data_IF_469157764696
#
_entry.id   IF_469157764696
#
_cell.length_a   1.000
_cell.length_b   1.000
_cell.length_c   1.000
_cell.angle_alpha   90.00
_cell.angle_beta   90.00
_cell.angle_gamma   90.00
#
_symmetry.space_group_name_H-M   'P 1'
#
loop_
_entity.id
_entity.type
_entity.pdbx_description
1 polymer ?
#
# COMPACT_ATOMS: atom_id res chain seq x y z
N UNK A 1 -3.21 10.38 27.77
CA UNK A 1 -4.98 10.11 27.43
C UNK A 1 -4.28 9.20 26.07
N UNK A 2 -4.32 8.03 26.19
CA UNK A 2 -4.08 6.99 25.10
C UNK A 2 -5.70 6.78 23.81
N UNK A 3 -5.14 7.56 22.80
CA UNK A 3 -6.31 7.65 21.45
C UNK A 3 -6.83 6.57 21.63
N UNK A 4 -8.07 6.50 21.39
CA UNK A 4 -8.96 4.72 20.62
C UNK A 4 -8.24 4.16 19.78
N UNK A 5 -7.51 4.99 18.88
CA UNK A 5 -7.17 4.06 17.70
C UNK A 5 -5.88 3.51 17.43
N UNK A 6 -5.48 3.91 18.98
CA UNK A 6 -3.76 3.59 19.37
C UNK A 6 -3.71 1.78 19.01
N UNK A 7 -5.06 1.10 20.07
CA UNK A 7 -5.16 -0.29 20.32
C UNK A 7 -5.39 -1.07 18.83
N UNK A 8 -5.82 -0.24 17.88
CA UNK A 8 -6.17 -1.61 16.35
C UNK A 8 -4.96 -0.85 15.49
N UNK A 9 -4.16 -0.16 15.43
CA UNK A 9 -3.35 0.51 14.90
C UNK A 9 -1.95 -0.89 14.80
N UNK A 10 -1.89 -1.53 14.04
CA UNK A 10 -0.32 -2.68 13.97
C UNK A 10 0.54 -1.77 12.70
N UNK A 11 1.89 -1.35 13.72
CA UNK A 11 2.92 -1.15 12.99
C UNK A 11 3.73 -2.24 11.69
N UNK A 12 3.80 -1.76 10.76
CA UNK A 12 4.70 -3.02 9.53
C UNK A 12 5.74 -1.96 9.38
N UNK A 13 7.24 -2.87 9.69
CA UNK A 13 8.42 -2.75 8.74
C UNK A 13 8.14 -3.33 7.24
N UNK A 14 8.73 -2.76 6.43
CA UNK A 14 9.28 -2.95 5.00
C UNK A 14 10.34 -4.28 5.31
N UNK A 15 10.09 -5.34 4.46
CA UNK A 15 11.26 -5.85 4.50
C UNK A 15 12.59 -5.75 3.18
N UNK A 16 13.62 -5.94 3.32
CA UNK A 16 14.45 -5.72 2.34
C UNK A 16 14.12 -6.58 0.70
N UNK A 17 12.96 -7.63 1.30
CA UNK A 17 12.73 -7.96 -0.20
C UNK A 17 11.53 -7.05 -0.73
N UNK A 18 10.72 -6.80 -0.25
CA UNK A 18 9.33 -6.02 -0.56
C UNK A 18 10.00 -4.60 -1.13
N UNK A 19 11.39 -4.08 -0.63
CA UNK A 19 11.77 -2.62 -1.34
C UNK A 19 12.46 -3.49 -2.34
N UNK A 20 13.26 -4.26 -2.69
CA UNK A 20 13.64 -4.56 -4.02
C UNK A 20 13.04 -5.04 -4.91
N UNK A 21 11.38 -5.70 -4.62
CA UNK A 21 10.29 -5.81 -5.62
C UNK A 21 9.98 -4.15 -6.10
N UNK A 22 9.64 -3.60 -5.20
CA UNK A 22 9.09 -2.56 -5.50
C UNK A 22 10.17 -1.32 -6.14
N UNK A 23 11.38 -1.43 -6.29
CA UNK A 23 12.59 -0.81 -6.83
C UNK A 23 12.18 -1.22 -8.50
N UNK A 24 12.29 -2.95 -8.77
CA UNK A 24 12.07 -3.24 -9.81
C UNK A 24 10.82 -2.47 -10.78
N UNK A 25 9.41 -2.87 -9.77
CA UNK A 25 7.74 -2.55 -10.92
C UNK A 25 8.46 -1.34 -10.80
N UNK A 26 8.81 -0.22 -10.19
CA UNK A 26 8.30 1.09 -10.11
C UNK A 26 9.34 1.52 -10.86
N UNK A 27 10.44 0.82 -11.56
CA UNK A 27 10.98 1.23 -12.80
C UNK A 27 10.58 0.78 -13.79
N UNK A 28 10.23 -0.49 -14.19
CA UNK A 28 9.74 -1.00 -14.97
C UNK A 28 8.55 -0.24 -15.40
N UNK A 29 7.12 0.54 -14.62
CA UNK A 29 6.25 0.86 -15.39
C UNK A 29 6.50 2.42 -14.79
N UNK A 30 7.19 2.89 -15.02
CA UNK A 30 8.02 4.24 -14.72
C UNK A 30 6.59 5.44 -13.43
N UNK A 31 6.91 4.48 -12.25
CA UNK A 31 5.66 4.41 -11.26
C UNK A 31 6.48 5.10 -9.83
N UNK A 32 5.71 5.87 -8.82
CA UNK A 32 6.48 6.35 -8.13
C UNK A 32 6.55 5.46 -7.01
N UNK A 33 7.95 4.98 -6.54
CA UNK A 33 8.51 3.38 -5.94
C UNK A 33 7.84 3.37 -4.27
N UNK A 34 7.33 4.78 -3.72
CA UNK A 34 6.35 4.87 -2.70
C UNK A 34 4.80 4.00 -2.87
N UNK A 35 4.54 4.26 -3.60
CA UNK A 35 3.12 3.72 -4.23
C UNK A 35 3.23 2.56 -4.48
N UNK A 36 3.81 2.09 -5.26
CA UNK A 36 4.50 0.20 -5.59
C UNK A 36 4.56 -0.26 -3.77
N UNK A 37 5.52 0.47 -3.54
CA UNK A 37 6.13 -0.34 -2.01
C UNK A 37 4.93 -0.56 -1.05
N UNK A 38 4.09 0.66 -0.87
CA UNK A 38 2.75 0.37 -0.56
C UNK A 38 1.53 -0.34 -0.85
N UNK A 39 1.66 -0.43 -2.14
CA UNK A 39 0.51 -1.55 -2.46
C UNK A 39 1.46 -3.03 -2.21
N UNK A 40 2.52 -3.46 -2.48
CA UNK A 40 3.52 -4.88 -1.62
C UNK A 40 2.98 -4.89 -0.57
N UNK A 41 3.04 -4.18 0.13
CA UNK A 41 2.72 -3.74 1.94
C UNK A 41 1.55 -4.54 2.08
N UNK A 42 0.38 -3.90 1.24
CA UNK A 42 -0.66 -4.01 1.63
C UNK A 42 -1.22 -5.59 1.25
N UNK A 43 -0.56 -6.15 -0.10
CA UNK A 43 -0.53 -7.50 -0.32
C UNK A 43 -0.12 -8.27 0.54
N UNK A 44 1.05 -8.14 0.34
CA UNK A 44 2.24 -9.23 1.70
C UNK A 44 1.10 -9.03 2.68
N UNK A 45 0.42 -8.20 3.54
CA UNK A 45 -0.32 -8.35 4.74
C UNK A 45 -1.87 -8.57 4.74
N UNK A 46 -2.36 -9.36 3.47
CA UNK A 46 -3.97 -8.98 3.35
C UNK A 46 -4.39 -7.99 3.97
N UNK A 47 -4.26 -6.95 3.17
CA UNK A 47 -4.84 -5.47 3.84
C UNK A 47 -5.39 -4.70 2.79
N UNK A 48 -6.85 -4.40 3.34
CA UNK A 48 -7.12 -3.25 1.93
C UNK A 48 -6.58 -1.72 1.85
N UNK A 49 -6.10 -1.44 0.95
CA UNK A 49 -5.31 -0.26 0.15
C UNK A 49 -6.40 0.70 0.28
N UNK A 50 -6.45 1.83 1.27
CA UNK A 50 -7.71 2.65 1.37
C UNK A 50 -6.45 4.28 0.69
N UNK A 51 -6.92 4.53 -0.13
CA UNK A 51 -6.35 6.06 -0.96
C UNK A 51 -7.59 6.73 -2.16
N UNK A 52 -7.26 8.11 -1.74
CA UNK A 52 -7.92 8.88 -2.85
C UNK A 52 -7.18 8.80 -4.48
N UNK A 53 -5.78 8.76 -4.20
CA UNK A 53 -4.83 8.50 -4.66
C UNK A 53 -4.85 8.12 -6.27
N UNK A 54 -4.92 8.32 -7.24
CA UNK A 54 -5.44 7.58 -8.69
C UNK A 54 -4.14 7.13 -9.60
N UNK A 55 -2.80 7.18 -9.38
CA UNK A 55 -2.06 6.43 -9.32
C UNK A 55 -1.81 5.30 -8.81
N UNK A 56 -2.43 4.83 -7.98
CA UNK A 56 -2.71 3.38 -7.58
C UNK A 56 -3.66 2.63 -8.39
N UNK A 57 -4.14 2.89 -9.33
CA UNK A 57 -5.57 2.46 -10.71
C UNK A 57 -4.32 1.52 -11.26
N UNK A 58 -3.04 2.24 -11.78
CA UNK A 58 -1.98 1.34 -12.41
C UNK A 58 -1.26 0.28 -11.44
N UNK A 59 -1.90 0.42 -10.58
CA UNK A 59 -0.92 -1.11 -9.19
C UNK A 59 -2.42 -2.23 -8.82
N UNK A 60 -3.77 -2.18 -9.43
CA UNK A 60 -5.01 -2.94 -9.32
C UNK A 60 -4.22 -4.45 -9.74
N UNK A 61 -3.71 -4.59 -10.63
CA UNK A 61 -2.80 -6.03 -10.79
C UNK A 61 -2.08 -6.66 -9.13
N UNK A 62 -2.06 -5.82 -8.50
CA UNK A 62 -1.13 -6.32 -7.42
C UNK A 62 -1.56 -6.23 -6.03
N UNK A 63 -2.51 -5.26 -6.05
CA UNK A 63 -3.27 -4.59 -4.59
C UNK A 63 -4.47 -3.94 -5.19
N UNK A 64 -5.83 -4.65 -4.68
CA UNK A 64 -7.36 -3.50 -5.61
C UNK A 64 -6.69 -1.99 -4.05
N UNK A 65 -7.45 -0.88 -4.55
CA UNK A 65 -7.09 -0.03 -3.69
C UNK A 65 -8.78 0.80 -3.87
N UNK A 66 -9.27 1.52 -2.78
CA UNK A 66 -10.41 1.71 -2.56
C UNK A 66 -10.17 3.28 -2.30
N UNK A 67 -11.27 3.45 -2.20
CA UNK A 67 -11.47 5.22 -1.70
C UNK A 67 -12.28 5.19 -0.54
N UNK A 68 -11.99 6.28 0.82
CA UNK A 68 -12.63 5.93 2.01
C UNK A 68 -14.22 5.87 1.62
N UNK A 69 -14.82 6.75 1.13
CA UNK A 69 -16.27 6.93 0.40
C UNK A 69 -16.89 5.56 0.20
N UNK A 70 -15.99 4.44 -0.42
CA UNK A 70 -16.43 3.31 -0.60
C UNK A 70 -16.79 2.05 0.01
N UNK A 71 -15.80 2.25 0.99
CA UNK A 71 -15.98 1.30 2.15
C UNK A 71 -16.51 2.09 4.03
N UNK A 72 -16.94 3.39 3.80
CA UNK A 72 -17.76 3.26 4.95
C UNK A 72 -19.03 3.93 4.54
#
# INVERSE_FOLDING_TARGET
>A
MIKPFEKIIKNIITTPRQFTEAKMIAKQRSLPKGDVLHTIIARDNDAILVTRDKHFKKLEDISPHYKPENII
#
